data_IF_513526157661
#
_entry.id   IF_513526157661
#
_cell.length_a   1.000
_cell.length_b   1.000
_cell.length_c   1.000
_cell.angle_alpha   90.00
_cell.angle_beta   90.00
_cell.angle_gamma   90.00
#
_symmetry.space_group_name_H-M   'P 1'
#
loop_
_entity.id
_entity.type
_entity.pdbx_description
1 polymer ?
2 non-polymer ?
3 non-polymer ?
4 non-polymer ?
5 non-polymer ?
6 water ?
#
# COMPACT_ATOMS: atom_id res chain seq x y z
N UNK A 8 25.61 -11.68 7.44
CA UNK A 8 24.92 -11.71 6.11
C UNK A 8 23.60 -10.94 6.19
N UNK A 9 23.23 -10.25 5.11
CA UNK A 9 21.92 -9.60 5.03
C UNK A 9 20.89 -10.51 4.32
N UNK A 10 21.26 -11.74 3.98
CA UNK A 10 20.36 -12.67 3.33
C UNK A 10 19.10 -12.88 4.18
N UNK A 11 17.94 -12.82 3.53
CA UNK A 11 16.65 -13.10 4.19
C UNK A 11 16.08 -14.46 3.80
N UNK A 12 16.54 -15.00 2.67
CA UNK A 12 16.14 -16.28 2.22
C UNK A 12 16.85 -17.28 3.12
N UNK A 13 16.18 -17.61 4.22
CA UNK A 13 16.64 -18.65 5.07
C UNK A 13 15.60 -19.77 5.06
N UNK A 14 15.81 -20.75 5.94
CA UNK A 14 15.00 -21.93 6.07
C UNK A 14 13.50 -21.58 6.10
N UNK A 15 13.16 -20.45 6.74
CA UNK A 15 11.81 -20.17 7.25
C UNK A 15 11.08 -19.12 6.39
N UNK A 16 11.70 -18.71 5.29
CA UNK A 16 11.16 -17.68 4.37
C UNK A 16 9.82 -18.08 3.74
N UNK A 17 9.67 -19.35 3.30
CA UNK A 17 8.47 -19.81 2.58
C UNK A 17 7.34 -20.24 3.54
N UNK A 18 7.54 -20.10 4.86
CA UNK A 18 6.62 -20.61 5.87
C UNK A 18 5.94 -19.47 6.61
N UNK A 19 4.71 -19.75 7.05
CA UNK A 19 3.99 -18.84 7.90
C UNK A 19 4.73 -18.64 9.23
N UNK A 20 4.75 -17.39 9.69
CA UNK A 20 5.22 -17.02 11.03
C UNK A 20 4.00 -16.74 11.91
N UNK A 21 3.71 -17.60 12.91
CA UNK A 21 2.56 -17.41 13.78
C UNK A 21 2.69 -16.16 14.66
N UNK A 22 3.92 -15.73 14.96
CA UNK A 22 4.16 -14.60 15.86
C UNK A 22 5.14 -13.60 15.24
N UNK A 23 4.77 -12.95 14.14
CA UNK A 23 5.66 -11.93 13.55
C UNK A 23 5.81 -10.73 14.50
N UNK A 24 6.97 -10.09 14.43
CA UNK A 24 7.26 -8.92 15.21
C UNK A 24 7.46 -7.78 14.21
N UNK A 25 6.36 -7.16 13.80
CA UNK A 25 6.40 -6.13 12.74
C UNK A 25 7.31 -4.96 13.15
N UNK A 26 7.28 -4.54 14.42
CA UNK A 26 8.11 -3.42 14.87
C UNK A 26 9.59 -3.81 14.73
N UNK A 27 9.94 -5.02 15.17
CA UNK A 27 11.33 -5.48 15.07
C UNK A 27 11.79 -5.50 13.61
N UNK A 28 10.93 -5.97 12.69
CA UNK A 28 11.30 -6.03 11.27
C UNK A 28 11.55 -4.63 10.75
N UNK A 29 10.67 -3.70 11.11
CA UNK A 29 10.82 -2.33 10.67
C UNK A 29 12.16 -1.79 11.15
N UNK A 30 12.48 -1.98 12.45
CA UNK A 30 13.70 -1.43 13.00
C UNK A 30 14.91 -2.04 12.27
N UNK A 31 14.87 -3.33 12.05
CA UNK A 31 15.92 -4.05 11.38
C UNK A 31 16.12 -3.50 9.97
N UNK A 32 15.02 -3.34 9.22
CA UNK A 32 15.14 -2.97 7.82
C UNK A 32 15.52 -1.50 7.65
N UNK A 33 15.07 -0.62 8.55
CA UNK A 33 15.48 0.75 8.53
C UNK A 33 17.01 0.82 8.64
N UNK A 34 17.53 0.01 9.57
CA UNK A 34 18.99 -0.02 9.85
C UNK A 34 19.75 -0.65 8.68
N UNK A 35 19.28 -1.79 8.19
CA UNK A 35 20.03 -2.61 7.24
C UNK A 35 19.92 -2.12 5.79
N UNK A 36 18.78 -1.51 5.40
CA UNK A 36 18.50 -1.23 4.02
C UNK A 36 18.20 0.23 3.72
N UNK A 37 17.95 1.10 4.72
CA UNK A 37 17.53 2.46 4.46
C UNK A 37 18.36 3.47 5.25
N UNK A 38 19.57 3.03 5.65
CA UNK A 38 20.63 3.90 6.22
C UNK A 38 20.12 4.67 7.47
N UNK A 39 19.11 4.13 8.17
CA UNK A 39 18.54 4.75 9.36
C UNK A 39 17.59 5.88 9.05
N UNK A 40 17.32 6.19 7.79
CA UNK A 40 16.62 7.40 7.41
C UNK A 40 15.09 7.38 7.64
N UNK A 41 14.52 6.28 8.11
CA UNK A 41 13.04 6.22 8.24
C UNK A 41 12.57 6.49 9.67
N UNK A 42 13.28 7.33 10.41
CA UNK A 42 12.98 7.51 11.85
C UNK A 42 11.52 7.98 12.02
N UNK A 43 11.10 8.93 11.19
CA UNK A 43 9.81 9.66 11.32
C UNK A 43 8.64 8.77 10.89
N UNK A 44 8.94 7.69 10.15
CA UNK A 44 7.98 6.75 9.63
C UNK A 44 7.56 5.80 10.75
N UNK A 45 6.27 5.47 10.78
CA UNK A 45 5.72 4.51 11.71
C UNK A 45 5.07 3.38 10.91
N UNK A 46 5.01 2.20 11.52
CA UNK A 46 4.46 1.04 10.88
C UNK A 46 3.48 0.33 11.82
N UNK A 47 2.26 0.07 11.32
CA UNK A 47 1.22 -0.56 12.11
C UNK A 47 0.52 -1.67 11.31
N UNK A 48 0.14 -2.75 12.01
CA UNK A 48 -0.88 -3.69 11.54
C UNK A 48 -2.25 -3.01 11.49
N UNK A 49 -3.06 -3.41 10.51
CA UNK A 49 -4.48 -3.09 10.48
C UNK A 49 -5.24 -4.41 10.56
N UNK A 50 -6.17 -4.53 11.50
CA UNK A 50 -7.01 -5.74 11.53
C UNK A 50 -8.22 -5.49 10.63
N UNK A 51 -8.37 -4.33 10.03
CA UNK A 51 -9.59 -3.97 9.33
C UNK A 51 -9.40 -3.93 7.79
N UNK A 52 -8.17 -3.66 7.29
CA UNK A 52 -7.95 -3.28 5.86
C UNK A 52 -7.91 -4.50 4.92
N UNK A 53 -8.39 -4.35 3.65
CA UNK A 53 -8.39 -5.47 2.64
C UNK A 53 -8.14 -4.99 1.19
N UNK A 54 -8.26 -3.68 0.88
CA UNK A 54 -8.10 -3.33 -0.57
C UNK A 54 -6.64 -3.46 -1.01
N UNK A 55 -5.72 -3.34 -0.04
CA UNK A 55 -4.29 -3.37 -0.29
C UNK A 55 -3.67 -4.20 0.82
N UNK A 56 -2.67 -5.02 0.48
CA UNK A 56 -1.90 -5.73 1.49
C UNK A 56 -1.08 -4.74 2.30
N UNK A 57 -0.66 -3.65 1.67
CA UNK A 57 0.15 -2.61 2.26
C UNK A 57 -0.21 -1.25 1.68
N UNK A 58 -0.13 -0.21 2.50
CA UNK A 58 -0.28 1.15 2.05
C UNK A 58 0.72 2.05 2.79
N UNK A 59 0.96 3.24 2.23
CA UNK A 59 1.52 4.38 2.92
C UNK A 59 0.53 5.54 2.94
N UNK A 60 0.62 6.37 3.97
CA UNK A 60 -0.01 7.67 3.91
C UNK A 60 1.06 8.71 4.26
N UNK A 61 1.04 9.83 3.52
CA UNK A 61 2.03 10.89 3.69
C UNK A 61 1.31 12.18 4.08
N UNK A 62 1.71 12.78 5.20
CA UNK A 62 1.11 14.03 5.68
C UNK A 62 1.53 15.21 4.80
N UNK A 63 2.66 15.05 4.09
CA UNK A 63 3.12 16.03 3.11
C UNK A 63 3.90 17.16 3.76
N UNK A 66 7.11 15.60 5.90
CA UNK A 66 6.36 15.45 7.15
C UNK A 66 6.40 14.02 7.66
N UNK A 67 5.29 13.60 8.30
CA UNK A 67 5.16 12.26 8.87
C UNK A 67 4.62 11.29 7.81
N UNK A 68 5.22 10.10 7.75
CA UNK A 68 4.82 9.04 6.84
C UNK A 68 4.38 7.82 7.68
N UNK A 69 3.27 7.20 7.27
CA UNK A 69 2.67 6.05 7.96
C UNK A 69 2.62 4.88 6.98
N UNK A 70 2.92 3.67 7.45
CA UNK A 70 2.73 2.45 6.68
C UNK A 70 1.73 1.59 7.45
N UNK A 71 0.81 0.93 6.71
CA UNK A 71 -0.14 0.00 7.25
C UNK A 71 -0.04 -1.31 6.47
N UNK A 72 -0.05 -2.42 7.20
CA UNK A 72 -0.01 -3.77 6.66
C UNK A 72 -1.33 -4.46 7.01
N UNK A 73 -1.92 -5.18 6.04
CA UNK A 73 -3.20 -5.85 6.23
C UNK A 73 -3.03 -7.13 7.05
N UNK A 74 -3.53 -7.15 8.28
CA UNK A 74 -3.59 -8.36 9.04
C UNK A 74 -4.48 -9.36 8.29
N UNK A 75 -5.69 -9.00 7.79
CA UNK A 75 -6.50 -9.99 7.07
C UNK A 75 -5.77 -10.68 5.90
N UNK A 76 -4.96 -9.93 5.16
CA UNK A 76 -4.37 -10.47 3.91
C UNK A 76 -3.01 -11.12 4.19
N UNK A 77 -2.33 -10.75 5.29
CA UNK A 77 -0.95 -11.24 5.50
C UNK A 77 -0.82 -12.24 6.65
N UNK A 78 -1.73 -12.27 7.63
CA UNK A 78 -1.50 -13.08 8.84
C UNK A 78 -1.26 -14.56 8.53
N UNK A 79 -1.92 -15.10 7.49
CA UNK A 79 -1.82 -16.53 7.20
C UNK A 79 -0.89 -16.80 6.01
N UNK A 80 -0.20 -15.77 5.53
CA UNK A 80 0.68 -15.94 4.40
C UNK A 80 2.10 -16.20 4.88
N UNK A 81 2.94 -16.81 4.00
CA UNK A 81 4.36 -17.01 4.31
C UNK A 81 5.04 -15.70 4.73
N UNK A 82 6.08 -15.80 5.58
CA UNK A 82 6.95 -14.71 6.05
C UNK A 82 7.34 -13.80 4.87
N UNK A 83 7.73 -14.44 3.77
CA UNK A 83 8.21 -13.71 2.60
C UNK A 83 7.20 -12.66 2.16
N UNK A 84 5.90 -12.94 2.26
CA UNK A 84 4.91 -12.00 1.76
C UNK A 84 4.82 -10.79 2.70
N UNK A 85 4.89 -10.97 4.03
CA UNK A 85 4.94 -9.85 4.97
C UNK A 85 6.17 -8.99 4.63
N UNK A 86 7.33 -9.66 4.54
CA UNK A 86 8.57 -8.97 4.42
C UNK A 86 8.62 -8.20 3.09
N UNK A 87 8.26 -8.84 1.97
CA UNK A 87 8.31 -8.20 0.67
C UNK A 87 7.29 -7.05 0.60
N UNK A 88 6.14 -7.20 1.25
CA UNK A 88 5.15 -6.13 1.26
C UNK A 88 5.70 -4.94 2.07
N UNK A 89 6.27 -5.23 3.25
CA UNK A 89 6.77 -4.17 4.12
C UNK A 89 7.89 -3.43 3.37
N UNK A 90 8.80 -4.19 2.74
CA UNK A 90 9.98 -3.54 2.11
C UNK A 90 9.50 -2.66 0.95
N UNK A 91 8.49 -3.13 0.19
CA UNK A 91 7.91 -2.32 -0.88
C UNK A 91 7.40 -0.99 -0.34
N UNK A 92 6.62 -1.05 0.74
CA UNK A 92 6.09 0.17 1.34
C UNK A 92 7.22 1.07 1.87
N UNK A 93 8.26 0.46 2.45
CA UNK A 93 9.38 1.27 2.97
C UNK A 93 10.13 2.00 1.86
N UNK A 94 10.18 1.43 0.66
CA UNK A 94 10.78 2.13 -0.46
C UNK A 94 9.95 3.37 -0.79
N UNK A 95 8.62 3.22 -0.88
CA UNK A 95 7.78 4.40 -1.08
C UNK A 95 8.03 5.43 0.02
N UNK A 96 8.09 4.98 1.27
CA UNK A 96 8.33 5.90 2.39
C UNK A 96 9.69 6.60 2.20
N UNK A 97 10.73 5.85 1.82
CA UNK A 97 12.05 6.44 1.68
C UNK A 97 12.04 7.53 0.62
N UNK A 98 11.38 7.29 -0.53
CA UNK A 98 11.32 8.28 -1.60
C UNK A 98 10.55 9.52 -1.12
N UNK A 99 9.55 9.34 -0.27
CA UNK A 99 8.81 10.48 0.29
C UNK A 99 9.73 11.29 1.23
N UNK A 100 10.38 10.63 2.19
CA UNK A 100 11.20 11.21 3.27
C UNK A 100 12.34 12.03 2.65
N UNK A 101 12.85 11.52 1.53
CA UNK A 101 14.04 12.13 0.87
C UNK A 101 13.66 13.04 -0.30
N UNK A 102 12.38 13.37 -0.41
CA UNK A 102 11.90 14.32 -1.41
C UNK A 102 12.33 13.90 -2.83
N UNK A 103 12.23 12.59 -3.14
CA UNK A 103 12.61 11.95 -4.41
C UNK A 103 11.48 11.08 -4.93
N UNK A 104 10.27 11.60 -4.91
CA UNK A 104 9.06 10.84 -5.29
C UNK A 104 8.39 11.53 -6.49
N UNK A 105 9.21 12.12 -7.38
CA UNK A 105 8.73 12.95 -8.50
C UNK A 105 8.64 12.18 -9.82
N UNK A 106 8.97 10.87 -9.83
CA UNK A 106 8.73 10.01 -11.00
C UNK A 106 7.23 10.01 -11.33
N UNK A 107 6.93 10.01 -12.63
CA UNK A 107 5.55 10.07 -13.13
C UNK A 107 4.83 8.76 -12.77
N UNK A 108 5.53 7.64 -12.92
CA UNK A 108 5.00 6.32 -12.61
C UNK A 108 4.95 6.15 -11.08
N UNK A 109 4.03 5.29 -10.61
CA UNK A 109 3.97 4.89 -9.21
C UNK A 109 5.27 4.21 -8.79
N UNK A 110 5.80 3.36 -9.69
CA UNK A 110 7.03 2.60 -9.45
C UNK A 110 8.00 2.82 -10.63
N UNK A 111 8.54 4.03 -10.68
CA UNK A 111 9.45 4.41 -11.73
C UNK A 111 10.88 4.01 -11.41
N UNK A 112 11.85 4.55 -12.17
CA UNK A 112 13.24 4.21 -11.96
C UNK A 112 13.74 4.35 -10.51
N UNK A 113 13.31 5.36 -9.77
CA UNK A 113 13.80 5.52 -8.40
C UNK A 113 13.38 4.28 -7.60
N UNK A 114 12.15 3.81 -7.81
CA UNK A 114 11.63 2.69 -7.04
C UNK A 114 12.43 1.42 -7.35
N UNK A 115 12.76 1.24 -8.62
CA UNK A 115 13.42 0.03 -9.02
C UNK A 115 14.86 -0.01 -8.51
N UNK A 116 15.48 1.16 -8.31
CA UNK A 116 16.85 1.20 -7.80
C UNK A 116 16.88 0.58 -6.40
N UNK A 117 16.01 1.05 -5.50
CA UNK A 117 16.00 0.48 -4.19
C UNK A 117 15.50 -0.96 -4.25
N UNK A 118 14.46 -1.18 -5.05
CA UNK A 118 13.89 -2.51 -5.16
C UNK A 118 14.96 -3.51 -5.60
N UNK A 119 15.60 -3.22 -6.74
CA UNK A 119 16.61 -4.10 -7.27
C UNK A 119 17.75 -4.31 -6.27
N UNK A 120 18.21 -3.21 -5.66
CA UNK A 120 19.32 -3.22 -4.69
C UNK A 120 19.01 -4.07 -3.46
N UNK A 121 17.82 -3.92 -2.90
CA UNK A 121 17.52 -4.65 -1.67
C UNK A 121 17.36 -6.14 -1.98
N UNK A 122 16.77 -6.45 -3.14
CA UNK A 122 16.67 -7.82 -3.63
C UNK A 122 18.08 -8.44 -3.79
N UNK A 123 19.04 -7.64 -4.25
CA UNK A 123 20.40 -8.12 -4.42
C UNK A 123 21.02 -8.48 -3.07
N UNK A 124 20.84 -7.59 -2.11
CA UNK A 124 21.44 -7.79 -0.77
C UNK A 124 20.84 -9.00 -0.04
N UNK A 125 19.56 -9.27 -0.24
CA UNK A 125 18.80 -10.16 0.62
C UNK A 125 18.41 -11.48 -0.03
N UNK A 126 18.41 -11.55 -1.37
CA UNK A 126 17.87 -12.65 -2.11
C UNK A 126 16.34 -12.61 -2.23
N UNK A 127 15.69 -11.56 -1.70
CA UNK A 127 14.22 -11.45 -1.76
C UNK A 127 13.78 -11.07 -3.17
N UNK A 128 12.47 -11.02 -3.38
CA UNK A 128 11.88 -10.60 -4.66
C UNK A 128 10.76 -9.59 -4.41
N UNK A 129 11.13 -8.43 -3.87
CA UNK A 129 10.28 -7.27 -3.89
C UNK A 129 9.92 -7.00 -5.36
N UNK A 130 8.64 -6.67 -5.61
CA UNK A 130 8.17 -6.43 -6.97
C UNK A 130 7.36 -5.14 -7.04
N UNK A 131 7.26 -4.61 -8.25
CA UNK A 131 6.60 -3.35 -8.58
C UNK A 131 5.08 -3.51 -8.56
N UNK A 132 4.57 -4.75 -8.63
CA UNK A 132 3.13 -4.98 -8.58
C UNK A 132 2.71 -5.30 -7.15
N UNK A 133 1.43 -5.15 -6.85
CA UNK A 133 1.00 -5.18 -5.46
C UNK A 133 0.07 -6.36 -5.21
N UNK A 134 0.15 -7.38 -6.06
CA UNK A 134 -0.42 -8.67 -5.79
C UNK A 134 0.68 -9.60 -5.29
N UNK A 135 0.27 -10.77 -4.79
CA UNK A 135 1.21 -11.77 -4.36
C UNK A 135 1.59 -12.61 -5.59
N UNK A 136 2.79 -13.19 -5.53
CA UNK A 136 3.37 -13.88 -6.68
C UNK A 136 2.50 -15.06 -7.10
N UNK A 137 1.80 -15.66 -6.12
CA UNK A 137 1.02 -16.88 -6.33
C UNK A 137 -0.41 -16.54 -6.79
N UNK A 138 -0.84 -15.29 -6.65
CA UNK A 138 -2.21 -14.94 -7.04
C UNK A 138 -2.35 -15.01 -8.57
N UNK A 139 -3.56 -15.33 -9.02
CA UNK A 139 -3.85 -15.38 -10.45
C UNK A 139 -4.33 -14.00 -10.87
N UNK A 140 -4.92 -13.90 -12.05
CA UNK A 140 -5.12 -12.64 -12.72
C UNK A 140 -6.52 -12.06 -12.46
N UNK A 141 -7.23 -12.58 -11.45
CA UNK A 141 -8.59 -12.14 -11.10
C UNK A 141 -8.53 -11.08 -9.99
N UNK A 142 -7.90 -9.93 -10.29
CA UNK A 142 -7.86 -8.78 -9.36
C UNK A 142 -8.22 -7.51 -10.15
N UNK A 143 -8.68 -6.48 -9.42
CA UNK A 143 -9.14 -5.21 -10.00
C UNK A 143 -7.94 -4.31 -10.31
N UNK A 144 -7.94 -3.72 -11.51
CA UNK A 144 -6.75 -3.06 -12.03
C UNK A 144 -6.91 -1.53 -12.09
N UNK A 145 -8.15 -1.03 -11.92
CA UNK A 145 -8.41 0.40 -12.04
C UNK A 145 -8.47 1.02 -10.63
N UNK A 146 -7.49 1.86 -10.32
CA UNK A 146 -7.29 2.39 -8.97
C UNK A 146 -7.41 3.92 -8.98
N UNK A 147 -8.07 4.42 -7.94
CA UNK A 147 -8.08 5.83 -7.58
C UNK A 147 -7.61 5.93 -6.14
N UNK A 148 -7.04 7.09 -5.80
CA UNK A 148 -6.83 7.42 -4.42
C UNK A 148 -7.28 8.86 -4.15
N UNK A 149 -8.03 9.00 -3.05
CA UNK A 149 -8.56 10.28 -2.62
C UNK A 149 -7.42 11.17 -2.13
N UNK A 150 -7.51 12.47 -2.44
CA UNK A 150 -6.48 13.42 -2.04
C UNK A 150 -6.93 14.17 -0.78
N UNK A 151 -8.03 13.73 -0.17
CA UNK A 151 -8.51 14.32 1.05
C UNK A 151 -7.95 13.57 2.26
N UNK A 152 -8.36 13.97 3.49
CA UNK A 152 -7.89 13.30 4.70
C UNK A 152 -8.16 11.80 4.84
N UNK A 153 -9.07 11.25 4.05
CA UNK A 153 -9.44 9.86 4.25
C UNK A 153 -8.29 8.93 3.83
N UNK A 154 -7.21 9.43 3.22
CA UNK A 154 -5.99 8.59 2.91
C UNK A 154 -5.46 7.97 4.23
N UNK A 155 -5.61 8.70 5.34
CA UNK A 155 -5.15 8.23 6.65
C UNK A 155 -6.24 7.43 7.38
N UNK A 156 -7.45 7.39 6.83
CA UNK A 156 -8.61 6.92 7.60
C UNK A 156 -8.85 5.45 7.30
N UNK A 157 -9.00 4.63 8.36
CA UNK A 157 -9.33 3.22 8.18
C UNK A 157 -10.78 3.15 7.74
N UNK A 158 -11.23 2.09 7.03
CA UNK A 158 -10.39 0.98 6.59
C UNK A 158 -9.91 0.96 5.13
N UNK A 159 -10.13 2.04 4.35
CA UNK A 159 -9.79 2.05 2.92
C UNK A 159 -8.55 2.85 2.56
N UNK A 160 -8.10 3.76 3.45
CA UNK A 160 -6.94 4.63 3.22
C UNK A 160 -7.00 5.33 1.87
N UNK A 161 -8.19 5.80 1.54
CA UNK A 161 -8.36 6.58 0.35
C UNK A 161 -8.61 5.78 -0.91
N UNK A 162 -8.51 4.44 -0.85
CA UNK A 162 -8.51 3.67 -2.08
C UNK A 162 -9.91 3.34 -2.57
N UNK A 163 -9.99 3.29 -3.90
CA UNK A 163 -11.09 2.72 -4.66
C UNK A 163 -10.47 1.89 -5.78
N UNK A 165 -11.30 -0.87 -8.88
CA UNK A 165 -12.44 -1.34 -9.68
C UNK A 165 -11.96 -2.12 -10.90
N UNK A 166 -12.88 -2.92 -11.44
CA UNK A 166 -12.63 -3.77 -12.57
C UNK A 166 -12.54 -2.97 -13.88
N UNK A 167 -13.24 -1.82 -13.96
CA UNK A 167 -13.22 -0.97 -15.16
C UNK A 167 -12.93 0.49 -14.80
N UNK A 168 -12.69 1.33 -15.82
CA UNK A 168 -12.49 2.76 -15.61
C UNK A 168 -13.83 3.39 -15.21
N UNK A 169 -14.35 2.98 -14.05
CA UNK A 169 -15.61 3.49 -13.50
C UNK A 169 -15.29 4.38 -12.30
N UNK A 170 -15.14 5.69 -12.53
CA UNK A 170 -14.64 6.60 -11.49
C UNK A 170 -15.67 6.79 -10.37
N UNK A 171 -15.17 6.94 -9.12
CA UNK A 171 -16.01 7.30 -7.97
C UNK A 171 -16.90 8.51 -8.27
N UNK A 172 -18.20 8.40 -7.96
CA UNK A 172 -19.12 9.49 -8.27
C UNK A 172 -20.43 9.37 -7.50
N UNK A 173 -21.32 10.33 -7.77
CA UNK A 173 -22.56 10.43 -7.07
C UNK A 173 -23.38 9.16 -7.34
N UNK A 174 -22.93 8.37 -8.33
CA UNK A 174 -23.46 7.04 -8.72
C UNK A 174 -23.26 6.02 -7.60
N UNK A 175 -22.38 6.33 -6.64
CA UNK A 175 -21.98 5.38 -5.59
C UNK A 175 -22.79 5.58 -4.31
N UNK A 176 -23.14 4.47 -3.67
CA UNK A 176 -24.04 4.49 -2.51
C UNK A 176 -23.39 5.25 -1.36
N UNK A 177 -22.05 5.32 -1.36
CA UNK A 177 -21.30 5.85 -0.22
C UNK A 177 -20.85 7.30 -0.47
N UNK A 178 -21.14 7.81 -1.69
CA UNK A 178 -20.60 9.09 -2.17
C UNK A 178 -20.98 10.24 -1.22
N UNK A 179 -22.25 10.33 -0.86
CA UNK A 179 -22.73 11.45 -0.05
C UNK A 179 -22.02 11.48 1.31
N UNK A 180 -21.88 10.30 1.93
CA UNK A 180 -21.16 10.12 3.18
C UNK A 180 -19.73 10.69 3.03
N UNK A 181 -19.02 10.25 1.99
CA UNK A 181 -17.62 10.62 1.78
C UNK A 181 -17.53 12.14 1.60
N UNK A 182 -18.54 12.71 0.94
CA UNK A 182 -18.59 14.14 0.76
C UNK A 182 -18.63 14.82 2.14
N UNK A 183 -19.31 14.21 3.11
CA UNK A 183 -19.54 14.87 4.40
C UNK A 183 -18.35 14.61 5.34
N UNK A 184 -17.71 13.45 5.18
CA UNK A 184 -16.74 12.98 6.14
C UNK A 184 -15.30 13.26 5.66
N UNK A 185 -15.13 13.65 4.38
CA UNK A 185 -13.81 13.89 3.78
C UNK A 185 -13.86 15.04 2.77
N UNK A 186 -14.69 14.87 1.73
CA UNK A 186 -14.88 15.87 0.69
C UNK A 186 -13.73 15.97 -0.30
N UNK A 187 -12.75 15.05 -0.20
CA UNK A 187 -11.59 15.04 -1.12
C UNK A 187 -11.98 14.58 -2.52
N UNK A 188 -11.03 14.62 -3.46
CA UNK A 188 -11.24 14.24 -4.87
C UNK A 188 -10.42 12.98 -5.20
N UNK A 189 -10.99 12.07 -6.02
CA UNK A 189 -10.39 10.75 -6.32
C UNK A 189 -9.50 10.77 -7.58
N UNK A 190 -8.20 10.96 -7.35
CA UNK A 190 -7.19 11.04 -8.40
C UNK A 190 -6.91 9.61 -8.92
N UNK A 191 -7.03 9.43 -10.25
CA UNK A 191 -6.71 8.14 -10.88
C UNK A 191 -5.21 7.87 -10.71
N UNK A 192 -4.91 6.62 -10.35
CA UNK A 192 -3.57 6.11 -10.27
C UNK A 192 -3.19 5.56 -11.65
N UNK A 193 -4.81 2.42 -11.22
CA UNK A 193 -4.55 1.15 -11.86
C UNK A 193 -5.78 0.74 -12.67
N UNK A 194 -5.56 -0.01 -13.77
CA UNK A 194 -6.66 -0.53 -14.60
C UNK A 194 -6.26 -1.88 -15.21
#
# INVERSE_FOLDING_TARGET
GPGRPQESLSLVDASWELVDPTPDLQALFVQFNDQFFWGQLEAVEVKWSVRMTLCAGICSYEGKGGMCSIRLSEPLLKLRPRKDLVETLLHEMIHAYLFVTNNDKDREGHGPEFCKHMHRINSLTGANITVYHTFHDEVDEYRRHWWRCNGPCQHRPPYYGYVXRATNREPSAHDYWWAEHQKTCGGTYIKIKE
#
